data_IF_601161459500
#
_entry.id   IF_601161459500
#
_cell.length_a   1.000
_cell.length_b   1.000
_cell.length_c   1.000
_cell.angle_alpha   90.00
_cell.angle_beta   90.00
_cell.angle_gamma   90.00
#
_symmetry.space_group_name_H-M   'P 1'
#
loop_
_entity.id
_entity.type
_entity.pdbx_description
1 polymer ?
#
# COMPACT_ATOMS: atom_id res chain seq x y z
N UNK A 1 9.93 29.40 -1.31
CA UNK A 1 8.78 28.51 -0.72
C UNK A 1 9.57 27.04 -0.31
N UNK A 2 9.29 26.84 1.04
CA UNK A 2 10.44 25.90 2.14
C UNK A 2 9.14 24.92 2.03
N UNK A 3 9.02 23.94 2.58
CA UNK A 3 8.19 22.84 2.42
C UNK A 3 8.84 22.23 4.19
N UNK A 4 7.88 22.25 4.75
CA UNK A 4 7.74 21.53 6.38
C UNK A 4 7.56 20.24 6.11
N UNK A 5 8.10 19.17 6.63
CA UNK A 5 8.44 17.48 5.88
C UNK A 5 7.74 16.65 6.94
N UNK A 6 6.76 16.32 7.40
CA UNK A 6 6.80 15.83 8.25
C UNK A 6 5.86 14.16 8.40
N UNK A 7 6.98 13.12 8.53
CA UNK A 7 6.54 11.75 7.94
C UNK A 7 7.36 11.14 9.58
N UNK A 8 7.43 9.56 9.83
CA UNK A 8 7.75 8.59 9.97
C UNK A 8 9.19 8.59 9.05
N UNK A 9 10.41 8.28 9.76
CA UNK A 9 11.80 8.18 8.52
C UNK A 9 12.44 6.95 9.44
N UNK A 10 13.37 6.53 8.57
CA UNK A 10 14.34 5.23 8.89
C UNK A 10 14.79 6.15 10.24
N UNK A 11 15.02 4.87 11.04
CA UNK A 11 15.19 3.55 11.20
C UNK A 11 13.63 3.05 11.94
N UNK A 12 12.12 3.62 11.50
CA UNK A 12 10.79 3.51 11.86
C UNK A 12 10.70 2.09 10.68
N UNK A 13 10.46 1.08 11.23
CA UNK A 13 10.39 -0.54 10.51
C UNK A 13 8.67 -0.10 9.68
N UNK A 14 8.88 0.76 8.91
CA UNK A 14 7.52 0.89 7.92
C UNK A 14 7.42 1.17 6.61
N UNK A 15 6.57 1.14 5.49
CA UNK A 15 6.58 1.49 4.18
C UNK A 15 6.34 3.27 4.29
N UNK A 16 5.66 3.34 4.73
CA UNK A 16 5.51 4.67 5.18
C UNK A 16 6.88 5.27 4.94
N UNK A 17 7.72 5.10 5.96
CA UNK A 17 8.79 5.47 6.81
C UNK A 17 10.24 5.20 5.48
N UNK A 18 10.42 4.41 4.24
CA UNK A 18 10.99 4.20 3.19
C UNK A 18 11.03 4.72 2.08
N UNK A 19 9.40 5.07 1.98
CA UNK A 19 8.60 6.11 0.85
C UNK A 19 9.27 7.45 1.16
N UNK A 20 8.81 7.80 2.58
CA UNK A 20 9.22 9.32 2.75
C UNK A 20 10.27 9.61 2.85
N UNK A 21 11.72 8.67 3.06
CA UNK A 21 12.81 9.08 2.71
C UNK A 21 13.54 9.64 1.45
N UNK A 22 12.75 8.70 0.53
CA UNK A 22 13.19 8.80 -1.04
C UNK A 22 12.34 9.89 -1.37
N UNK A 23 11.01 10.11 -1.33
CA UNK A 23 10.25 11.73 -1.74
C UNK A 23 11.35 12.84 -1.12
N UNK A 24 11.94 12.34 0.37
CA UNK A 24 12.61 13.67 1.03
C UNK A 24 13.45 13.45 0.11
N UNK A 25 14.89 12.90 -0.41
CA UNK A 25 15.67 13.39 -1.03
C UNK A 25 15.62 14.14 -2.61
N UNK A 26 14.05 13.34 -3.35
CA UNK A 26 13.30 13.82 -4.73
C UNK A 26 13.23 15.41 -4.37
N UNK A 27 12.25 15.64 -3.26
CA UNK A 27 11.73 16.90 -3.45
C UNK A 27 13.23 17.47 -3.02
N UNK A 28 14.05 17.31 -2.13
CA UNK A 28 15.14 18.51 -1.74
C UNK A 28 16.06 19.13 -2.95
N UNK A 29 15.91 17.82 -4.12
CA UNK A 29 16.41 18.53 -5.52
C UNK A 29 15.62 19.36 -6.07
N UNK A 30 14.42 20.11 -5.78
CA UNK A 30 13.56 21.47 -6.46
C UNK A 30 13.26 22.22 -5.98
N UNK A 31 14.07 22.49 -4.18
CA UNK A 31 14.12 23.65 -3.31
C UNK A 31 14.20 22.67 -2.35
N UNK A 32 13.77 23.83 -0.87
CA UNK A 32 14.43 23.32 0.46
C UNK A 32 13.01 22.42 1.11
N UNK A 33 13.35 21.77 1.50
CA UNK A 33 12.84 20.61 2.47
C UNK A 33 12.95 20.88 3.62
N UNK A 34 12.76 21.13 5.05
CA UNK A 34 13.19 20.77 6.39
C UNK A 34 11.62 19.81 6.89
N UNK A 35 12.78 19.22 8.03
CA UNK A 35 11.89 17.97 8.04
C UNK A 35 11.41 18.62 9.52
N UNK A 36 10.28 18.24 9.91
CA UNK A 36 10.01 18.77 11.28
C UNK A 36 9.54 20.70 11.43
N UNK A 37 9.87 21.05 10.47
CA UNK A 37 9.59 22.77 10.53
C UNK A 37 8.23 22.62 10.32
N UNK A 38 7.66 23.81 11.29
CA UNK A 38 6.32 24.31 11.13
C UNK A 38 6.43 26.01 11.08
N UNK A 39 7.93 26.21 11.15
CA UNK A 39 7.79 27.63 9.68
C UNK A 39 7.66 27.43 8.44
N UNK A 40 7.94 26.46 8.05
CA UNK A 40 7.85 26.58 6.62
C UNK A 40 6.58 27.07 5.78
N UNK A 41 6.83 27.66 4.64
CA UNK A 41 5.80 28.30 4.15
C UNK A 41 4.35 27.21 3.45
N UNK A 42 4.78 25.83 3.24
CA UNK A 42 4.04 24.84 3.35
C UNK A 42 4.23 23.58 4.14
N UNK A 43 3.55 23.31 4.67
CA UNK A 43 3.54 21.70 5.42
C UNK A 43 2.95 20.68 4.77
N UNK A 44 4.08 19.32 4.71
CA UNK A 44 3.53 18.26 4.13
C UNK A 44 3.62 17.10 5.31
N UNK A 45 2.49 16.49 5.28
CA UNK A 45 2.24 15.96 6.70
C UNK A 45 1.62 14.70 5.72
N UNK A 46 2.38 13.40 6.03
CA UNK A 46 2.20 11.90 5.78
C UNK A 46 1.48 11.22 7.08
N UNK A 47 0.57 10.80 6.70
CA UNK A 47 -0.49 9.77 7.30
C UNK A 47 -0.74 8.33 6.74
N UNK A 48 -1.05 7.48 7.63
CA UNK A 48 -1.11 6.06 7.55
C UNK A 48 -2.15 5.73 8.91
N UNK A 49 -2.40 4.41 8.43
CA UNK A 49 -3.03 3.70 9.40
C UNK A 49 -2.55 2.95 10.50
N UNK A 50 -1.30 3.88 11.08
CA UNK A 50 -0.62 3.21 12.32
C UNK A 50 -0.60 4.32 13.52
N UNK A 51 0.01 4.25 14.76
CA UNK A 51 0.25 4.91 15.60
C UNK A 51 1.48 5.99 15.36
N UNK A 52 2.04 5.74 14.71
CA UNK A 52 3.30 6.61 14.47
C UNK A 52 2.53 7.62 13.85
N UNK A 53 1.95 7.57 13.27
CA UNK A 53 0.99 9.15 12.58
C UNK A 53 0.73 10.27 13.62
N UNK A 54 -0.22 9.57 14.91
CA UNK A 54 -0.42 10.62 15.86
C UNK A 54 0.03 11.82 15.88
N UNK A 55 1.15 12.23 16.28
CA UNK A 55 1.62 13.72 16.39
C UNK A 55 1.54 14.40 14.90
N UNK A 56 2.07 13.64 14.04
CA UNK A 56 1.50 14.34 12.53
C UNK A 56 0.18 14.40 12.38
N UNK A 57 -0.72 13.66 12.92
CA UNK A 57 -1.92 13.79 12.67
C UNK A 57 -2.52 15.54 13.47
N UNK A 58 -2.09 15.08 14.38
CA UNK A 58 -2.56 16.71 15.80
C UNK A 58 -2.52 17.42 15.09
N UNK A 59 -0.79 17.54 14.20
CA UNK A 59 -0.07 18.79 13.72
C UNK A 59 -0.84 19.26 12.58
N UNK A 60 -1.41 18.21 11.49
CA UNK A 60 -1.94 18.61 10.40
C UNK A 60 -3.14 18.99 10.81
N UNK A 61 -4.00 18.82 11.96
CA UNK A 61 -5.49 19.90 12.42
C UNK A 61 -4.88 21.21 12.78
N UNK A 62 -3.85 21.40 13.95
CA UNK A 62 -3.53 22.41 14.23
C UNK A 62 -3.13 23.45 13.33
N UNK A 63 -2.29 22.97 12.26
CA UNK A 63 -1.57 24.10 11.44
C UNK A 63 -2.06 23.50 9.56
N UNK A 64 -2.85 23.50 9.38
CA UNK A 64 -2.67 23.09 7.88
C UNK A 64 -2.22 23.48 6.74
N UNK A 65 -1.84 21.73 6.06
CA UNK A 65 -1.65 21.76 5.18
C UNK A 65 -1.88 20.81 4.28
N UNK A 66 -0.92 20.58 3.35
CA UNK A 66 -1.11 19.23 2.71
C UNK A 66 -0.57 17.87 3.07
N UNK A 67 -1.79 17.25 2.86
CA UNK A 67 -1.67 15.59 3.77
C UNK A 67 -1.86 14.57 3.09
N UNK A 68 -0.78 13.52 3.13
CA UNK A 68 -0.77 12.32 2.01
C UNK A 68 -1.17 11.60 2.98
N UNK A 69 -2.67 10.58 2.15
CA UNK A 69 -2.93 9.44 2.86
C UNK A 69 -2.24 8.28 1.79
N UNK A 70 -1.30 7.42 2.70
CA UNK A 70 -0.88 6.34 2.36
C UNK A 70 -2.27 5.02 2.44
N UNK A 71 -2.96 4.93 3.64
CA UNK A 71 -4.45 3.89 3.82
C UNK A 71 -5.19 5.73 3.37
N UNK A 72 -6.44 5.15 2.86
CA UNK A 72 -7.78 6.54 3.00
C UNK A 72 -8.83 5.92 3.89
N UNK A 73 -8.42 4.63 4.90
CA UNK A 73 -9.38 4.28 5.60
C UNK A 73 -8.30 4.53 7.06
N UNK A 74 -8.68 5.41 8.38
CA UNK A 74 -8.19 6.01 9.20
C UNK A 74 -8.93 5.77 10.36
N UNK A 75 -10.07 4.71 9.92
CA UNK A 75 -10.40 4.21 10.94
C UNK A 75 -9.82 3.51 12.50
N UNK A 76 -8.99 2.67 11.78
CA UNK A 76 -8.14 1.55 12.61
C UNK A 76 -7.08 2.48 13.71
N UNK A 77 -6.85 3.95 12.96
CA UNK A 77 -5.57 4.58 13.22
C UNK A 77 -6.75 4.82 15.02
N UNK A 78 -7.61 5.96 14.10
CA UNK A 78 -7.98 6.22 15.63
C UNK A 78 -9.28 6.01 16.70
N UNK A 79 -9.27 4.25 15.98
CA UNK A 79 -9.58 3.37 17.20
C UNK A 79 -8.39 3.19 17.78
N UNK A 80 -7.17 3.06 17.97
CA UNK A 80 -6.33 3.19 18.51
C UNK A 80 -5.53 4.43 19.30
N UNK A 81 -6.01 5.75 19.01
CA UNK A 81 -5.45 6.67 19.63
C UNK A 81 -6.62 7.10 20.09
N UNK A 82 -7.84 7.11 20.08
CA UNK A 82 -8.94 7.87 21.01
C UNK A 82 -9.47 7.41 22.21
N UNK A 83 -9.70 7.90 22.76
CA UNK A 83 -10.92 7.05 24.19
C UNK A 83 -12.35 6.87 23.42
N UNK A 84 -13.05 6.04 23.93
CA UNK A 84 -14.44 5.80 23.70
C UNK A 84 -15.50 6.96 23.79
N UNK A 85 -15.61 7.90 24.28
CA UNK A 85 -15.98 9.05 23.95
C UNK A 85 -15.67 9.87 22.69
N UNK A 86 -14.55 10.39 22.44
CA UNK A 86 -13.67 10.92 21.77
C UNK A 86 -14.12 9.84 20.34
N UNK A 87 -14.11 9.15 20.21
CA UNK A 87 -13.98 7.73 19.21
C UNK A 87 -15.45 8.20 19.08
N UNK A 88 -16.19 8.33 19.76
CA UNK A 88 -17.96 8.21 18.93
C UNK A 88 -18.46 9.65 18.70
N UNK A 89 -17.75 10.34 19.18
CA UNK A 89 -18.05 11.98 18.94
C UNK A 89 -17.10 12.01 17.40
N UNK A 90 -16.40 11.36 17.46
CA UNK A 90 -15.37 11.17 15.80
C UNK A 90 -16.39 10.88 14.45
N UNK A 91 -16.78 9.34 15.52
CA UNK A 91 -17.70 9.30 13.98
C UNK A 91 -19.40 9.71 13.92
N UNK A 92 -19.52 10.02 14.60
CA UNK A 92 -20.63 11.19 14.71
C UNK A 92 -20.30 12.32 13.87
N UNK A 93 -19.15 12.77 13.97
CA UNK A 93 -18.67 14.12 12.81
C UNK A 93 -18.50 13.08 11.38
N UNK A 94 -18.47 12.43 11.46
CA UNK A 94 -17.96 11.45 10.04
C UNK A 94 -19.69 11.38 9.32
N UNK A 95 -20.59 10.36 10.11
CA UNK A 95 -21.56 9.76 9.45
C UNK A 95 -22.79 10.59 10.01
N UNK A 96 -22.83 11.41 11.35
CA UNK A 96 -23.98 12.08 11.84
C UNK A 96 -24.67 11.17 13.21
N UNK A 97 -24.96 12.00 14.00
CA UNK A 97 -26.09 11.80 15.11
C UNK A 97 -26.43 10.55 14.80
N UNK A 98 -27.16 10.52 14.45
CA UNK A 98 -27.96 8.47 14.05
C UNK A 98 -27.09 7.61 13.86
N UNK A 99 -25.96 8.19 14.01
CA UNK A 99 -25.12 6.81 13.75
C UNK A 99 -24.49 6.47 15.14
N UNK A 100 -24.75 6.87 15.92
CA UNK A 100 -24.30 6.99 17.59
C UNK A 100 -24.53 5.16 17.99
N UNK A 101 -24.99 5.01 17.74
CA UNK A 101 -25.52 3.29 18.51
C UNK A 101 -24.41 2.59 17.58
N UNK A 102 -24.18 3.10 16.65
CA UNK A 102 -23.32 2.05 15.33
C UNK A 102 -21.86 2.26 15.74
N UNK A 103 -21.57 3.83 16.27
CA UNK A 103 -20.13 3.89 16.61
C UNK A 103 -20.02 3.11 18.27
N UNK A 104 -21.13 3.09 19.02
CA UNK A 104 -20.62 2.64 19.91
C UNK A 104 -20.52 0.80 20.48
N UNK A 105 -20.98 0.57 19.45
CA UNK A 105 -20.89 -1.25 19.07
C UNK A 105 -19.84 -1.78 18.20
N UNK A 106 -19.21 -0.75 16.97
CA UNK A 106 -18.34 -1.02 16.60
C UNK A 106 -17.02 -0.91 17.63
N UNK A 107 -16.93 0.21 18.88
CA UNK A 107 -16.04 0.40 19.60
C UNK A 107 -16.06 -0.77 20.82
N UNK A 108 -17.11 -1.11 20.94
CA UNK A 108 -17.20 -2.44 21.82
C UNK A 108 -16.33 -3.88 21.08
N UNK A 109 -16.64 -3.61 19.37
CA UNK A 109 -16.27 -5.31 18.92
C UNK A 109 -14.52 -4.77 18.37
N UNK A 110 -13.90 -3.77 18.35
CA UNK A 110 -13.19 -3.66 18.07
C UNK A 110 -11.54 -4.33 17.94
N UNK A 111 -11.74 -5.46 19.02
CA UNK A 111 -10.80 -6.12 18.71
C UNK A 111 -11.11 -7.20 17.54
N UNK A 112 -11.90 -7.02 16.54
CA UNK A 112 -12.00 -7.64 15.51
C UNK A 112 -12.11 -6.89 14.56
N UNK A 113 -11.43 -5.61 14.06
CA UNK A 113 -11.28 -4.52 13.72
C UNK A 113 -10.42 -4.51 12.53
N UNK A 114 -9.29 -5.77 12.82
CA UNK A 114 -8.61 -5.88 11.83
C UNK A 114 -8.93 -7.11 10.31
N UNK A 115 -9.91 -7.74 10.95
CA UNK A 115 -10.75 -8.55 10.25
C UNK A 115 -11.78 -8.81 9.41
N UNK A 116 -12.92 -7.52 10.57
CA UNK A 116 -14.38 -7.20 10.18
C UNK A 116 -14.57 -6.52 8.65
N UNK A 117 -15.02 -6.84 7.50
CA UNK A 117 -15.68 -5.74 6.92
C UNK A 117 -15.50 -4.52 6.95
N UNK A 118 -16.64 -4.56 7.93
CA UNK A 118 -17.34 -3.06 8.91
C UNK A 118 -16.26 -1.64 8.34
N UNK A 119 -15.15 -2.15 9.61
CA UNK A 119 -14.13 -1.11 10.09
C UNK A 119 -13.99 -0.39 8.90
N UNK A 120 -13.80 -1.38 7.26
CA UNK A 120 -13.37 -0.59 6.12
C UNK A 120 -14.25 -0.20 5.34
N UNK A 121 -15.55 -0.08 5.93
CA UNK A 121 -16.27 0.72 5.44
C UNK A 121 -17.08 2.07 5.71
N UNK A 122 -15.56 2.15 6.90
CA UNK A 122 -16.13 3.67 7.40
C UNK A 122 -14.44 4.50 7.66
N UNK A 123 -14.20 4.87 6.59
CA UNK A 123 -12.42 5.66 6.40
C UNK A 123 -12.51 6.66 7.42
N UNK A 124 -13.54 7.26 7.99
CA UNK A 124 -13.56 8.52 8.65
C UNK A 124 -12.37 9.36 8.90
N UNK A 125 -12.74 10.24 7.09
CA UNK A 125 -12.05 11.30 6.68
C UNK A 125 -12.05 12.48 7.19
N UNK A 126 -13.03 13.03 7.48
CA UNK A 126 -13.81 14.11 6.81
C UNK A 126 -13.08 15.06 7.98
N UNK A 127 -12.62 15.45 9.02
CA UNK A 127 -12.17 15.99 9.76
C UNK A 127 -10.37 16.43 9.26
N UNK A 128 -9.89 15.42 8.75
CA UNK A 128 -8.57 15.76 8.50
C UNK A 128 -8.61 15.85 7.01
N UNK A 129 -9.73 15.75 5.60
CA UNK A 129 -9.86 16.41 4.68
C UNK A 129 -10.53 17.95 4.64
N UNK A 130 -11.57 17.62 5.44
CA UNK A 130 -11.80 19.42 5.54
C UNK A 130 -10.99 20.39 6.32
N UNK A 131 -9.93 20.30 7.07
CA UNK A 131 -8.92 20.73 7.68
C UNK A 131 -7.71 21.33 6.60
N UNK A 132 -7.57 20.43 5.74
CA UNK A 132 -6.38 20.08 4.82
C UNK A 132 -6.31 20.91 3.69
N UNK A 133 -5.51 22.16 3.43
CA UNK A 133 -5.49 22.53 2.16
C UNK A 133 -5.21 22.10 0.95
N UNK A 134 -4.82 20.65 0.68
CA UNK A 134 -5.18 19.32 -0.08
C UNK A 134 -4.32 18.24 0.15
N UNK A 135 -5.14 17.37 -0.35
CA UNK A 135 -4.78 15.78 0.19
C UNK A 135 -4.35 15.07 -1.22
N UNK A 136 -3.52 14.67 -0.68
CA UNK A 136 -2.34 13.55 -1.85
C UNK A 136 -2.67 12.58 -1.55
N UNK A 137 -3.25 11.51 -2.49
CA UNK A 137 -3.74 10.53 -2.44
C UNK A 137 -3.07 9.20 -3.59
N UNK A 138 -2.74 8.08 -3.57
CA UNK A 138 -1.94 7.31 -3.98
C UNK A 138 -3.03 6.04 -5.57
N UNK A 139 -3.98 6.60 -5.47
CA UNK A 139 -5.21 6.00 -6.74
C UNK A 139 -6.29 6.02 -6.77
N UNK A 140 -7.07 5.96 -7.47
CA UNK A 140 -8.62 6.76 -7.58
C UNK A 140 -9.71 6.58 -6.80
N UNK A 141 -9.15 5.36 -5.64
CA UNK A 141 -10.50 4.93 -4.66
C UNK A 141 -10.13 5.61 -3.28
N UNK A 142 -8.98 6.07 -3.17
CA UNK A 142 -8.68 6.53 -2.04
C UNK A 142 -8.81 8.05 -2.17
N UNK A 143 -9.06 9.01 -3.66
CA UNK A 143 -8.97 9.72 -3.88
C UNK A 143 -11.24 10.41 -4.17
N UNK A 144 -11.72 9.27 -4.50
CA UNK A 144 -12.60 8.81 -4.09
C UNK A 144 -13.79 8.71 -2.58
N UNK A 145 -13.69 8.08 -1.57
CA UNK A 145 -13.33 8.27 -0.53
C UNK A 145 -12.82 9.05 0.11
N UNK A 146 -12.20 10.34 -0.09
CA UNK A 146 -11.95 11.49 0.57
C UNK A 146 -12.82 12.46 -0.11
N UNK A 147 -13.05 12.58 -1.50
CA UNK A 147 -14.82 13.57 -1.75
C UNK A 147 -15.86 13.11 -1.09
N UNK A 148 -16.34 11.45 -0.97
CA UNK A 148 -17.27 11.41 -0.55
C UNK A 148 -17.20 11.85 0.90
N UNK A 149 -16.13 11.80 1.53
CA UNK A 149 -16.28 12.62 3.19
C UNK A 149 -15.84 14.10 3.38
N UNK A 150 -15.50 14.99 2.04
CA UNK A 150 -15.38 16.00 1.79
C UNK A 150 -15.15 16.17 0.43
N UNK A 151 -16.82 16.79 0.32
CA UNK A 151 -17.02 17.10 -1.33
C UNK A 151 -16.12 18.40 -1.77
N UNK A 152 -15.52 19.05 -1.18
CA UNK A 152 -14.82 20.75 -1.08
C UNK A 152 -13.60 20.05 -1.19
N UNK A 153 -12.82 18.78 -0.71
CA UNK A 153 -11.78 18.64 -0.68
C UNK A 153 -10.75 18.57 -2.34
N UNK A 154 -9.46 19.64 -1.88
CA UNK A 154 -8.92 20.14 -3.13
C UNK A 154 -7.67 18.21 -2.98
N UNK A 155 -8.18 17.07 -4.25
CA UNK A 155 -7.87 15.83 -3.97
C UNK A 155 -6.70 15.90 -5.20
N UNK A 156 -5.25 15.48 -5.15
CA UNK A 156 -4.15 15.02 -5.82
C UNK A 156 -3.93 13.80 -5.93
N UNK A 157 -4.10 12.75 -6.96
CA UNK A 157 -3.79 11.75 -7.34
C UNK A 157 -2.41 11.75 -7.85
N UNK A 158 -1.81 11.12 -6.83
CA UNK A 158 -0.10 11.45 -7.38
C UNK A 158 0.42 9.60 -7.11
N UNK A 159 1.58 9.12 -8.09
CA UNK A 159 1.53 7.76 -7.79
C UNK A 159 2.38 7.88 -6.72
N UNK A 160 2.34 6.10 -5.87
CA UNK A 160 3.37 5.93 -4.94
C UNK A 160 4.70 6.12 -5.50
N UNK A 161 5.83 6.23 -5.64
CA UNK A 161 7.31 6.67 -5.78
C UNK A 161 7.90 4.84 -5.89
N UNK A 162 8.83 4.51 -7.06
CA UNK A 162 9.59 3.71 -6.75
C UNK A 162 10.77 3.76 -7.11
N UNK A 163 11.76 3.88 -6.31
CA UNK A 163 13.18 4.19 -6.09
C UNK A 163 14.03 2.59 -6.60
N UNK A 164 14.23 2.40 -7.79
CA UNK A 164 14.85 1.04 -8.13
C UNK A 164 16.23 0.90 -7.04
N UNK A 165 16.15 -0.14 -6.45
CA UNK A 165 16.95 -0.57 -5.65
C UNK A 165 18.30 -0.94 -6.38
N UNK A 166 19.51 -0.79 -5.99
CA UNK A 166 21.11 -1.76 -6.45
C UNK A 166 20.78 -3.84 -6.37
N UNK A 167 20.20 -4.30 -7.74
CA UNK A 167 19.65 -5.16 -7.65
C UNK A 167 20.52 -6.23 -7.87
N UNK A 168 20.44 -7.54 -6.89
CA UNK A 168 21.60 -8.39 -6.67
C UNK A 168 22.32 -9.39 -7.94
N UNK A 169 23.30 -9.45 -8.39
CA UNK A 169 23.59 -10.19 -9.32
C UNK A 169 22.88 -11.24 -9.61
N UNK A 170 22.76 -11.83 -11.43
CA UNK A 170 22.12 -12.75 -11.49
C UNK A 170 22.43 -14.29 -10.92
N UNK A 171 23.90 -14.59 -11.01
CA UNK A 171 24.32 -15.50 -10.30
C UNK A 171 23.99 -15.61 -8.62
N UNK A 172 23.95 -14.58 -7.82
CA UNK A 172 23.55 -14.91 -6.33
C UNK A 172 21.64 -15.44 -6.59
N UNK A 173 21.06 -14.86 -7.61
CA UNK A 173 19.54 -15.08 -7.61
C UNK A 173 19.38 -16.96 -8.36
N UNK A 174 20.52 -17.04 -9.49
CA UNK A 174 20.64 -18.52 -9.72
C UNK A 174 21.48 -19.55 -8.30
N UNK A 175 21.97 -18.99 -7.74
CA UNK A 175 22.54 -19.48 -6.28
C UNK A 175 21.47 -19.92 -5.46
N UNK A 176 20.42 -18.70 -5.43
CA UNK A 176 19.52 -18.70 -4.06
C UNK A 176 18.70 -20.44 -4.52
N UNK A 177 17.96 -20.12 -6.24
CA UNK A 177 17.01 -20.88 -6.18
C UNK A 177 17.70 -22.53 -6.12
N UNK A 178 18.62 -23.05 -6.38
CA UNK A 178 19.52 -23.86 -5.76
C UNK A 178 19.35 -24.39 -4.55
N UNK A 179 19.85 -23.15 -3.66
CA UNK A 179 19.77 -23.63 -2.50
C UNK A 179 18.28 -23.57 -1.77
N UNK A 180 17.26 -23.20 -2.50
CA UNK A 180 15.65 -23.40 -2.32
C UNK A 180 15.40 -24.97 -2.96
N UNK A 181 16.60 -25.65 -3.37
CA UNK A 181 16.22 -26.86 -4.05
C UNK A 181 15.08 -26.67 -5.01
N UNK A 182 15.26 -26.03 -6.32
CA UNK A 182 14.35 -25.07 -7.01
C UNK A 182 15.26 -25.70 -8.26
N UNK A 183 15.02 -26.47 -9.31
CA UNK A 183 14.82 -26.97 -10.52
C UNK A 183 14.69 -25.77 -11.67
N UNK A 184 14.94 -25.72 -12.90
CA UNK A 184 15.35 -24.01 -13.90
C UNK A 184 13.97 -24.32 -14.20
N UNK A 185 13.67 -25.58 -14.38
CA UNK A 185 12.16 -25.72 -15.00
C UNK A 185 10.45 -25.34 -14.11
N UNK A 186 10.99 -25.06 -12.86
CA UNK A 186 10.27 -24.89 -12.00
C UNK A 186 9.79 -23.19 -11.74
N UNK A 187 8.54 -22.98 -12.22
CA UNK A 187 7.88 -21.83 -11.92
C UNK A 187 7.50 -21.07 -11.08
N UNK A 188 8.22 -20.66 -9.85
CA UNK A 188 8.29 -20.00 -8.67
C UNK A 188 6.80 -19.18 -8.83
N UNK A 189 5.96 -19.05 -7.67
CA UNK A 189 5.24 -18.27 -7.40
C UNK A 189 5.77 -17.48 -5.75
N UNK A 190 5.28 -16.37 -5.43
CA UNK A 190 5.58 -16.07 -4.78
C UNK A 190 4.39 -14.97 -3.69
N UNK A 191 3.95 -14.82 -2.27
CA UNK A 191 3.49 -14.22 -1.42
C UNK A 191 4.63 -13.62 -0.60
N UNK A 192 4.66 -11.99 -0.66
CA UNK A 192 5.78 -11.39 0.02
C UNK A 192 4.83 -10.18 1.26
N UNK A 193 5.86 -10.32 2.35
CA UNK A 193 5.70 -9.01 3.43
C UNK A 193 4.79 -9.66 4.48
N UNK A 194 4.44 -8.84 5.30
CA UNK A 194 3.70 -9.05 6.63
C UNK A 194 2.82 -9.58 6.58
N UNK A 195 2.37 -11.06 6.34
CA UNK A 195 0.86 -11.94 6.58
C UNK A 195 0.12 -11.67 7.56
N UNK A 196 -1.32 -10.64 7.25
CA UNK A 196 -2.76 -10.05 7.73
C UNK A 196 -3.42 -11.01 6.70
N UNK A 197 -4.26 -10.86 7.35
CA UNK A 197 -5.49 -11.31 7.41
C UNK A 197 -6.26 -10.91 5.69
N UNK A 198 -6.08 -9.40 5.67
CA UNK A 198 -6.41 -8.60 4.55
C UNK A 198 -5.23 -9.37 2.95
N UNK A 199 -4.25 -10.01 3.21
CA UNK A 199 -3.05 -10.42 2.02
C UNK A 199 -3.70 -11.70 1.40
N UNK A 200 -5.67 -12.52 1.66
CA UNK A 200 -5.44 -13.71 1.35
C UNK A 200 -5.00 -14.78 0.92
N UNK A 201 -3.85 -14.42 2.32
CA UNK A 201 -3.26 -15.86 1.98
C UNK A 201 -3.78 -17.19 2.03
N UNK A 202 -4.69 -17.54 2.71
CA UNK A 202 -5.78 -18.74 2.28
C UNK A 202 -6.10 -18.83 0.95
N UNK A 203 -6.80 -17.90 0.13
CA UNK A 203 -7.54 -18.06 -0.41
C UNK A 203 -6.00 -18.90 -1.63
N UNK A 204 -4.97 -17.97 -1.72
CA UNK A 204 -4.01 -18.34 -2.30
C UNK A 204 -3.47 -19.63 -2.13
N UNK A 205 -3.24 -20.26 -0.90
CA UNK A 205 -2.76 -21.36 -0.93
C UNK A 205 -4.22 -22.20 -1.16
N UNK A 206 -5.18 -21.98 -0.70
CA UNK A 206 -6.27 -23.06 -1.73
C UNK A 206 -6.33 -23.01 -3.23
N UNK A 207 -6.03 -21.68 -3.77
CA UNK A 207 -5.69 -21.61 -5.46
C UNK A 207 -4.49 -22.78 -5.84
N UNK A 208 -3.29 -22.62 -5.04
CA UNK A 208 -2.42 -23.58 -5.61
C UNK A 208 -1.89 -24.82 -5.11
N UNK A 209 -3.02 -25.26 -4.24
CA UNK A 209 -3.57 -26.96 -3.88
C UNK A 209 -4.14 -27.19 -4.45
N UNK A 210 -5.00 -26.82 -5.77
CA UNK A 210 -5.96 -27.08 -6.48
C UNK A 210 -5.08 -27.11 -7.98
N UNK A 211 -4.24 -27.03 -8.43
CA UNK A 211 -2.97 -26.66 -9.30
C UNK A 211 -1.75 -27.59 -9.22
N UNK A 212 -1.54 -27.23 -8.21
CA UNK A 212 0.39 -27.81 -8.06
C UNK A 212 0.83 -28.72 -8.53
N UNK A 213 -0.14 -29.72 -8.80
CA UNK A 213 -0.25 -30.84 -9.34
C UNK A 213 0.04 -30.96 -11.03
N UNK A 214 -0.75 -29.82 -11.48
CA UNK A 214 -1.31 -29.66 -13.05
C UNK A 214 0.21 -29.17 -13.92
N UNK A 215 1.26 -28.72 -13.21
CA UNK A 215 2.28 -27.99 -13.80
C UNK A 215 3.38 -28.14 -12.79
N UNK A 216 4.86 -27.95 -13.09
CA UNK A 216 6.23 -27.74 -12.47
C UNK A 216 6.07 -26.36 -11.56
N UNK A 217 5.16 -26.73 -10.75
CA UNK A 217 5.58 -25.16 -10.02
C UNK A 217 5.30 -25.42 -8.63
N UNK A 218 5.88 -23.91 -7.70
CA UNK A 218 6.11 -24.13 -5.80
C UNK A 218 5.52 -22.72 -5.74
N UNK A 219 5.67 -22.51 -4.54
CA UNK A 219 5.16 -21.41 -3.87
C UNK A 219 6.03 -21.04 -2.80
N UNK A 220 6.64 -19.63 -3.01
CA UNK A 220 7.17 -19.37 -1.90
C UNK A 220 6.56 -17.76 -0.93
N UNK A 221 6.18 -18.35 0.77
CA UNK A 221 5.24 -17.59 1.11
C UNK A 221 6.45 -17.00 1.82
N UNK A 222 6.82 -16.02 1.71
CA UNK A 222 8.17 -14.79 2.51
C UNK A 222 7.38 -13.92 3.24
N UNK A 223 7.57 -13.73 4.46
CA UNK A 223 7.13 -12.89 5.60
C UNK A 223 6.44 -13.43 7.25
N UNK A 224 6.22 -12.85 7.85
CA UNK A 224 5.94 -13.08 9.32
C UNK A 224 4.55 -12.65 9.26
N UNK A 225 3.65 -14.03 10.08
CA UNK A 225 2.34 -13.89 10.64
C UNK A 225 2.44 -12.52 11.63
N UNK A 226 1.07 -11.33 11.33
CA UNK A 226 0.94 -10.77 12.41
C UNK A 226 0.15 -11.32 13.30
N UNK A 227 -0.73 -12.04 12.70
CA UNK A 227 -1.90 -13.15 13.58
C UNK A 227 -1.66 -14.35 13.93
N UNK A 228 -1.70 -14.70 14.85
CA UNK A 228 -1.88 -16.50 15.45
C UNK A 228 -2.92 -16.64 15.02
N UNK A 229 -4.07 -16.57 14.86
CA UNK A 229 -5.28 -16.79 14.37
C UNK A 229 -5.09 -16.95 12.96
N UNK A 230 -4.94 -15.94 11.91
CA UNK A 230 -4.03 -16.40 10.53
C UNK A 230 -2.95 -17.62 10.22
N UNK A 231 -2.47 -17.88 11.61
CA UNK A 231 -1.03 -18.70 11.24
C UNK A 231 -1.74 -20.09 11.51
N UNK A 232 -2.39 -20.44 12.73
CA UNK A 232 -3.40 -21.42 13.01
C UNK A 232 -4.24 -21.92 11.54
N UNK A 233 -5.03 -21.26 11.28
CA UNK A 233 -5.33 -21.37 10.06
C UNK A 233 -4.63 -21.70 8.94
N UNK A 234 -3.68 -21.35 8.64
CA UNK A 234 -2.65 -21.64 7.24
C UNK A 234 -1.97 -22.75 7.58
N UNK A 235 -1.54 -23.15 8.69
CA UNK A 235 -0.81 -24.19 9.26
C UNK A 235 -1.34 -26.00 8.06
N UNK A 236 -2.48 -26.11 7.85
CA UNK A 236 -2.65 -27.23 7.34
C UNK A 236 -2.72 -27.13 5.95
N UNK A 237 -2.24 -26.01 5.51
CA UNK A 237 -2.11 -26.01 4.16
C UNK A 237 -0.61 -25.64 3.80
N UNK A 238 0.38 -25.57 4.74
CA UNK A 238 1.96 -24.81 4.36
C UNK A 238 2.94 -26.10 4.54
N UNK A 239 2.06 -27.42 4.58
CA UNK A 239 2.51 -28.49 4.68
C UNK A 239 4.28 -28.24 3.39
N UNK A 240 5.46 -29.21 3.83
CA UNK A 240 6.63 -29.46 3.40
C UNK A 240 6.46 -29.91 2.16
N UNK A 241 5.60 -31.14 2.25
CA UNK A 241 5.31 -31.96 1.17
C UNK A 241 4.40 -31.06 -0.42
N UNK A 242 4.05 -30.35 -0.06
CA UNK A 242 3.23 -29.26 -1.11
C UNK A 242 4.14 -28.61 -1.80
N UNK A 243 5.55 -28.56 -1.98
CA UNK A 243 6.09 -27.73 -2.97
C UNK A 243 5.90 -26.26 -2.51
N UNK A 244 5.69 -25.86 -1.40
CA UNK A 244 5.26 -24.31 -0.41
C UNK A 244 6.72 -24.21 0.43
N UNK A 245 7.67 -23.17 0.44
CA UNK A 245 8.84 -23.02 1.08
C UNK A 245 8.09 -21.72 1.47
N UNK A 246 8.59 -21.71 3.08
CA UNK A 246 8.34 -20.53 3.76
C UNK A 246 9.56 -20.07 4.46
N UNK A 247 9.97 -18.69 4.22
CA UNK A 247 10.82 -17.96 4.95
C UNK A 247 10.42 -16.80 6.05
N UNK A 248 10.54 -16.75 6.95
CA UNK A 248 10.57 -14.67 7.71
C UNK A 248 10.81 -13.93 6.69
N UNK A 249 10.44 -12.20 7.94
CA UNK A 249 10.65 -11.34 7.10
C UNK A 249 12.26 -11.38 6.58
N UNK A 250 12.87 -11.08 5.43
CA UNK A 250 13.78 -10.60 4.87
C UNK A 250 14.45 -9.06 5.13
N UNK A 251 15.36 -8.95 5.74
CA UNK A 251 15.80 -7.76 5.01
C UNK A 251 16.18 -7.11 3.58
N UNK A 252 16.56 -5.59 3.34
CA UNK A 252 16.18 -5.15 1.88
C UNK A 252 16.71 -5.96 0.91
N UNK A 253 18.27 -6.37 1.27
CA UNK A 253 19.15 -7.08 0.34
C UNK A 253 18.65 -8.52 0.06
N UNK A 254 18.11 -9.05 0.86
CA UNK A 254 17.88 -10.90 0.77
C UNK A 254 16.01 -10.65 0.23
N UNK A 255 15.70 -9.43 0.59
CA UNK A 255 13.70 -9.33 -0.26
C UNK A 255 14.06 -9.23 -1.64
N UNK A 256 15.38 -8.51 -2.33
CA UNK A 256 15.43 -8.54 -3.84
C UNK A 256 16.11 -9.75 -4.07
N UNK A 257 16.54 -10.50 -3.81
CA UNK A 257 17.43 -12.11 -4.01
C UNK A 257 16.05 -12.75 -4.32
N UNK A 258 14.96 -12.62 -3.11
CA UNK A 258 13.43 -13.67 -3.17
C UNK A 258 13.23 -13.30 -4.31
N UNK A 259 12.63 -11.92 -4.41
CA UNK A 259 11.96 -11.20 -5.37
C UNK A 259 12.62 -11.94 -6.44
N UNK A 260 13.66 -11.38 -6.99
CA UNK A 260 14.36 -11.49 -8.59
C UNK A 260 14.17 -13.30 -8.35
N UNK A 261 14.33 -13.98 -8.02
CA UNK A 261 14.62 -15.79 -7.95
C UNK A 261 13.04 -16.26 -8.58
N UNK A 262 11.96 -15.38 -7.82
CA UNK A 262 10.56 -15.22 -8.33
C UNK A 262 10.09 -15.49 -9.72
N UNK A 263 9.24 -16.03 -10.29
CA UNK A 263 8.99 -16.07 -11.97
C UNK A 263 7.52 -15.14 -11.44
N UNK A 264 6.51 -15.51 -10.87
CA UNK A 264 4.99 -14.14 -10.78
C UNK A 264 4.64 -14.51 -8.97
N UNK A 265 4.59 -12.67 -8.78
CA UNK A 265 4.23 -12.56 -7.37
C UNK A 265 2.43 -12.03 -7.33
N UNK A 266 1.97 -13.11 -6.31
CA UNK A 266 0.54 -12.63 -5.58
C UNK A 266 0.72 -11.56 -4.62
N UNK A 267 -0.32 -10.61 -4.75
CA UNK A 267 -0.18 -9.89 -3.45
C UNK A 267 -1.69 -9.56 -3.69
N UNK A 268 -2.72 -10.63 -3.51
CA UNK A 268 -3.74 -9.84 -3.23
C UNK A 268 -4.30 -9.40 -1.90
N UNK A 269 -5.37 -8.02 -1.85
CA UNK A 269 -5.95 -7.73 -0.89
C UNK A 269 -7.31 -7.68 -0.84
N UNK A 270 -8.16 -8.15 0.29
CA UNK A 270 -9.70 -7.53 0.94
C UNK A 270 -9.83 -8.06 2.16
N UNK A 271 -10.48 -7.13 2.89
CA UNK A 271 -10.99 -5.81 2.61
C UNK A 271 -9.88 -4.52 2.09
N UNK A 272 -9.96 -3.50 1.33
CA UNK A 272 -9.33 -2.77 0.69
C UNK A 272 -9.25 -1.18 1.90
N UNK A 273 -8.41 -0.92 1.97
CA UNK A 273 -8.46 0.52 2.59
C UNK A 273 -7.98 1.87 2.38
N UNK A 274 -8.18 1.29 1.03
CA UNK A 274 -7.84 2.43 -0.57
C UNK A 274 -6.19 2.67 -0.42
N UNK A 275 -6.06 2.35 -0.17
CA UNK A 275 -4.14 1.87 0.07
C UNK A 275 -3.59 1.41 -1.13
N UNK A 276 -2.32 2.07 -1.73
CA UNK A 276 -1.19 1.54 -2.67
C UNK A 276 0.00 0.54 -1.89
N UNK A 277 -0.19 -0.53 -2.64
CA UNK A 277 0.63 -1.14 -2.08
C UNK A 277 2.17 -1.11 -2.76
N UNK A 278 3.16 -0.41 -1.87
CA UNK A 278 4.15 -0.57 -1.83
C UNK A 278 5.32 -2.28 -2.80
N UNK A 279 4.90 -3.04 -2.35
CA UNK A 279 5.77 -4.23 -2.49
C UNK A 279 4.88 -4.43 -3.57
N UNK A 280 3.77 -3.92 -4.48
CA UNK A 280 3.15 -4.24 -5.66
C UNK A 280 3.99 -3.57 -6.76
N UNK A 281 3.97 -2.18 -6.71
CA UNK A 281 5.32 -1.33 -7.31
C UNK A 281 6.42 -1.68 -6.98
N UNK A 282 7.20 -2.37 -6.25
CA UNK A 282 8.40 -2.61 -6.17
C UNK A 282 8.86 -3.61 -7.22
N UNK A 283 7.48 -5.10 -6.99
CA UNK A 283 7.69 -6.28 -7.63
C UNK A 283 7.71 -5.78 -9.15
N UNK A 284 6.01 -4.92 -9.64
CA UNK A 284 6.32 -4.60 -10.97
C UNK A 284 7.18 -3.70 -11.16
N UNK A 285 8.05 -3.38 -10.60
CA UNK A 285 9.21 -2.00 -11.38
C UNK A 285 10.10 -3.50 -11.43
N UNK A 286 10.49 -4.11 -10.87
CA UNK A 286 11.82 -5.25 -11.09
C UNK A 286 11.03 -6.33 -12.07
N UNK A 287 10.32 -6.00 -13.06
CA UNK A 287 9.86 -6.52 -13.87
C UNK A 287 9.16 -7.82 -13.79
N UNK A 288 8.26 -7.77 -12.34
CA UNK A 288 7.74 -9.32 -12.16
C UNK A 288 6.24 -9.00 -12.37
N UNK A 289 5.74 -10.06 -13.11
CA UNK A 289 3.93 -9.91 -13.49
C UNK A 289 3.42 -10.26 -11.75
N UNK A 290 2.88 -9.34 -11.49
CA UNK A 290 1.97 -9.40 -10.18
C UNK A 290 0.67 -9.56 -10.25
N UNK A 291 0.18 -10.80 -9.91
CA UNK A 291 -0.64 -10.48 -9.17
C UNK A 291 -1.94 -9.76 -8.29
N UNK A 292 -2.52 -8.74 -8.37
CA UNK A 292 -3.58 -8.01 -7.52
C UNK A 292 -4.93 -8.32 -7.45
N UNK A 293 -5.63 -7.75 -6.37
CA UNK A 293 -7.26 -7.86 -6.58
C UNK A 293 -7.65 -6.95 -7.20
N UNK A 294 -8.83 -7.54 -7.86
CA UNK A 294 -9.62 -6.56 -8.76
C UNK A 294 -10.36 -5.26 -7.66
N UNK A 295 -9.99 -3.75 -7.81
CA UNK A 295 -10.33 -3.23 -7.76
C UNK A 295 -9.99 -1.45 -8.16
N UNK A 296 -10.46 -0.84 -7.44
CA UNK A 296 -10.02 0.99 -7.65
C UNK A 296 -9.21 1.54 -7.88
N UNK A 297 -9.06 0.69 -6.74
CA UNK A 297 -7.26 0.73 -6.26
C UNK A 297 -6.13 0.38 -7.31
N UNK A 298 -6.09 -0.59 -8.16
CA UNK A 298 -5.14 -1.21 -8.89
C UNK A 298 -5.87 -0.57 -10.13
N UNK A 299 -6.82 0.12 -10.53
CA UNK A 299 -7.44 0.72 -12.18
C UNK A 299 -6.45 1.13 -12.84
N UNK A 300 -5.54 2.29 -11.84
CA UNK A 300 -4.66 2.94 -12.54
C UNK A 300 -3.48 2.33 -13.22
N UNK A 301 -3.45 1.10 -13.19
CA UNK A 301 -2.40 0.06 -13.93
C UNK A 301 -2.76 -0.12 -15.46
N UNK A 302 -2.19 -0.55 -16.23
CA UNK A 302 -2.44 -0.82 -17.68
C UNK A 302 -2.97 -2.38 -17.31
N UNK A 303 -3.84 -2.75 -18.24
CA UNK A 303 -4.50 -4.11 -18.15
C UNK A 303 -3.26 -5.22 -18.13
N UNK A 304 -2.40 -5.17 -19.36
CA UNK A 304 -1.20 -6.02 -19.82
C UNK A 304 -0.16 -5.84 -18.80
N UNK A 305 -0.36 -5.00 -17.80
CA UNK A 305 0.94 -4.98 -16.78
C UNK A 305 0.72 -5.18 -15.83
N UNK A 306 -0.74 -6.18 -14.72
CA UNK A 306 -0.58 -7.25 -13.56
C UNK A 306 -1.99 -7.61 -14.56
N UNK A 307 -2.21 -8.59 -13.62
CA UNK A 307 -3.24 -9.35 -13.48
C UNK A 307 -4.53 -8.96 -12.30
N UNK A 308 -5.27 -9.01 -12.46
CA UNK A 308 -6.44 -8.55 -11.97
C UNK A 308 -7.23 -9.96 -11.58
N UNK A 309 -7.36 -10.13 -10.29
CA UNK A 309 -8.18 -11.09 -9.73
C UNK A 309 -8.98 -10.62 -8.49
N UNK A 310 -10.73 -10.39 -9.41
CA UNK A 310 -12.18 -10.55 -9.00
C UNK A 310 -11.90 -11.26 -7.20
N UNK A 311 -12.32 -10.37 -6.28
CA UNK A 311 -12.74 -10.83 -5.21
C UNK A 311 -14.23 -11.50 -4.93
N UNK A 312 -14.16 -12.53 -3.93
CA UNK A 312 -15.36 -12.91 -3.64
C UNK A 312 -15.64 -14.60 -4.40
N UNK A 313 -16.77 -15.14 -4.78
CA UNK A 313 -16.72 -16.33 -4.97
C UNK A 313 -15.96 -17.36 -6.35
N UNK A 314 -15.52 -16.22 -6.89
CA UNK A 314 -14.44 -16.68 -8.07
C UNK A 314 -13.40 -16.62 -7.65
N UNK A 315 -12.86 -16.26 -6.88
CA UNK A 315 -11.41 -15.24 -6.43
C UNK A 315 -10.62 -16.69 -6.39
N UNK A 316 -10.69 -18.18 -6.04
CA UNK A 316 -9.92 -19.09 -5.97
C UNK A 316 -9.64 -19.50 -7.35
N UNK A 317 -10.53 -20.27 -8.25
CA UNK A 317 -10.79 -20.40 -9.46
C UNK A 317 -10.05 -19.54 -10.06
N UNK A 318 -10.17 -18.15 -10.75
CA UNK A 318 -9.61 -17.42 -11.51
C UNK A 318 -8.25 -17.14 -11.08
N UNK A 319 -7.76 -17.22 -9.86
CA UNK A 319 -6.52 -17.18 -9.60
C UNK A 319 -5.89 -18.84 -9.37
N UNK A 320 -6.32 -19.78 -9.71
CA UNK A 320 -5.63 -20.99 -9.95
C UNK A 320 -5.74 -20.67 -11.78
N UNK A 321 -6.65 -20.87 -12.32
CA UNK A 321 -6.49 -20.60 -13.78
C UNK A 321 -4.78 -19.97 -14.09
N UNK A 322 -5.09 -18.53 -13.19
CA UNK A 322 -3.85 -17.78 -13.41
C UNK A 322 -2.25 -18.14 -13.41
N UNK A 323 -2.45 -18.81 -12.15
CA UNK A 323 -1.17 -19.57 -11.92
C UNK A 323 -0.88 -20.82 -12.64
N UNK A 324 -1.88 -21.43 -13.30
CA UNK A 324 -1.67 -22.00 -14.23
C UNK A 324 -1.56 -21.95 -15.36
N UNK A 325 -1.70 -20.75 -16.27
CA UNK A 325 -1.35 -20.29 -17.43
C UNK A 325 0.06 -19.82 -16.66
N UNK A 326 0.28 -19.07 -16.47
CA UNK A 326 2.07 -18.56 -16.32
C UNK A 326 2.97 -19.82 -15.80
N UNK A 327 2.75 -20.86 -15.03
CA UNK A 327 3.20 -21.71 -15.27
C UNK A 327 3.71 -22.16 -16.47
N UNK A 328 2.60 -22.61 -17.44
CA UNK A 328 2.45 -23.36 -18.52
C UNK A 328 3.15 -22.60 -19.61
N UNK A 329 3.33 -21.09 -19.40
CA UNK A 329 3.39 -19.68 -20.54
C UNK A 329 4.42 -19.01 -19.39
N UNK A 330 5.45 -19.15 -19.08
CA UNK A 330 6.29 -18.20 -19.15
C UNK A 330 6.68 -17.15 -19.52
N UNK A 331 6.63 -17.07 -20.67
CA UNK A 331 7.39 -16.22 -21.73
C UNK A 331 5.89 -15.01 -22.01
N UNK A 332 4.68 -15.37 -21.50
CA UNK A 332 3.64 -14.56 -21.09
C UNK A 332 3.58 -13.77 -19.67
N UNK A 333 4.01 -14.44 -18.58
CA UNK A 333 4.93 -14.32 -17.71
C UNK A 333 6.13 -13.01 -17.47
N UNK A 334 6.55 -13.10 -18.45
CA UNK A 334 8.03 -12.38 -18.47
C UNK A 334 7.50 -10.68 -19.07
N UNK A 335 6.38 -10.54 -20.58
CA UNK A 335 5.83 -10.15 -21.50
C UNK A 335 5.31 -9.22 -19.89
N UNK A 336 4.52 -10.00 -19.28
CA UNK A 336 3.50 -9.05 -18.19
C UNK A 336 4.12 -8.06 -17.15
N UNK A 337 5.57 -8.48 -17.11
CA UNK A 337 6.51 -8.25 -16.13
C UNK A 337 7.48 -6.77 -16.80
N UNK A 338 7.36 -6.76 -18.16
CA UNK A 338 8.22 -6.27 -18.77
C UNK A 338 7.10 -4.90 -18.73
N UNK A 339 5.58 -4.87 -19.12
CA UNK A 339 5.06 -4.01 -19.69
C UNK A 339 4.47 -3.05 -17.76
N UNK A 340 4.99 -4.13 -16.98
CA UNK A 340 4.64 -3.70 -16.15
C UNK A 340 6.16 -2.79 -15.25
N UNK A 341 7.56 -3.31 -15.81
CA UNK A 341 8.68 -2.50 -15.54
C UNK A 341 8.68 -0.82 -15.91
N UNK A 342 8.18 -1.17 -17.93
CA UNK A 342 8.32 0.34 -18.19
C UNK A 342 6.84 0.97 -17.74
N UNK A 343 6.06 1.20 -17.24
CA UNK A 343 4.72 1.40 -16.67
C UNK A 343 5.41 2.22 -15.09
N UNK A 344 6.08 1.19 -14.45
CA UNK A 344 6.63 1.78 -13.32
C UNK A 344 7.53 2.88 -13.67
N UNK A 345 8.96 2.36 -14.31
CA UNK A 345 9.74 3.83 -14.51
C UNK A 345 9.31 4.90 -15.10
N UNK A 346 7.99 4.46 -16.26
CA UNK A 346 7.40 5.93 -16.60
C UNK A 346 6.74 6.89 -15.67
N UNK A 347 5.79 6.48 -15.08
CA UNK A 347 4.70 6.74 -13.99
C UNK A 347 5.32 7.29 -12.43
N UNK A 348 6.35 6.48 -12.06
CA UNK A 348 6.32 6.63 -10.83
C UNK A 348 7.69 6.49 -10.02
N UNK A 349 8.62 7.10 -11.31
CA UNK A 349 9.84 7.56 -11.02
C UNK A 349 10.27 8.54 -9.96
N UNK A 350 10.91 8.76 -8.99
CA UNK A 350 11.48 9.38 -8.24
C UNK A 350 10.93 11.52 -8.55
N UNK A 351 11.99 11.13 -9.78
CA UNK A 351 12.00 13.03 -9.80
C UNK A 351 10.00 13.37 -10.52
N UNK A 352 9.99 12.12 -11.43
CA UNK A 352 8.56 12.55 -11.71
C UNK A 352 7.39 12.88 -10.49
N UNK A 353 7.88 11.87 -9.46
CA UNK A 353 6.75 11.94 -8.53
C UNK A 353 6.94 13.19 -7.62
N UNK A 354 8.09 13.61 -7.24
CA UNK A 354 8.52 14.83 -6.91
C UNK A 354 8.44 16.21 -7.25
N UNK A 355 8.18 16.00 -8.74
CA UNK A 355 7.86 17.50 -9.50
C UNK A 355 6.19 17.77 -9.56
N UNK A 356 5.42 16.20 -9.55
CA UNK A 356 3.82 16.55 -8.55
C UNK A 356 3.93 17.07 -7.70
N UNK A 357 4.36 16.64 -6.25
CA UNK A 357 4.41 17.09 -5.14
C UNK A 357 4.63 18.35 -5.28
N UNK A 358 5.71 18.78 -5.75
CA UNK A 358 6.30 20.45 -5.62
C UNK A 358 5.02 21.32 -6.47
N UNK A 359 4.07 20.74 -7.14
CA UNK A 359 3.35 21.69 -8.06
C UNK A 359 1.91 21.75 -6.57
N UNK A 360 2.06 20.23 -6.75
CA UNK A 360 0.67 20.44 -5.73
C UNK A 360 0.74 21.64 -4.54
N UNK A 361 2.01 21.42 -3.66
CA UNK A 361 2.81 22.26 -2.51
C UNK A 361 3.04 23.84 -3.21
N UNK A 362 3.19 24.08 -4.26
CA UNK A 362 3.47 25.55 -4.31
C UNK A 362 2.21 26.28 -5.13
N UNK A 363 1.27 25.10 -5.66
CA UNK A 363 -0.11 25.52 -6.01
C UNK A 363 -0.82 26.03 -4.97
N UNK A 364 -0.68 25.34 -3.51
CA UNK A 364 -1.06 25.68 -1.89
C UNK A 364 -0.79 27.25 -1.76
N UNK A 365 0.97 27.33 -1.66
CA UNK A 365 1.38 28.15 -1.44
C UNK A 365 1.10 29.62 -2.20
N UNK A 366 1.22 29.76 -3.19
CA UNK A 366 0.27 30.51 -4.23
C UNK A 366 -0.78 31.14 -3.66
N UNK A 367 -1.75 30.39 -3.63
CA UNK A 367 -3.21 30.36 -2.89
C UNK A 367 -3.64 31.48 -1.96
N UNK A 368 -2.38 31.09 -1.02
CA UNK A 368 -2.47 31.78 0.38
C UNK A 368 -1.63 32.98 0.13
N UNK A 369 -1.05 33.42 -0.56
CA UNK A 369 -0.37 34.66 -0.84
C UNK A 369 -1.90 35.62 -1.89
N UNK A 370 -2.72 35.16 -2.58
CA UNK A 370 -3.17 35.26 -3.38
C UNK A 370 -4.09 35.83 -2.25
N UNK A 371 -4.82 35.13 -1.36
CA UNK A 371 -5.81 34.96 -0.73
C UNK A 371 -5.69 36.40 0.80
N UNK A 372 -4.16 36.53 1.03
CA UNK A 372 -3.57 37.23 2.15
C UNK A 372 -3.45 38.81 1.15
N UNK A 373 -3.14 39.13 0.21
CA UNK A 373 -3.39 40.11 -0.93
C UNK A 373 -4.81 40.75 -1.06
N UNK A 374 -6.30 40.12 -0.74
CA UNK A 374 -7.23 40.33 -0.99
C UNK A 374 -8.25 40.44 0.20
N UNK A 375 -7.06 40.24 1.43
CA UNK A 375 -7.99 41.42 2.31
C UNK A 375 -7.70 42.76 2.43
N UNK A 376 -8.30 43.33 2.57
CA UNK A 376 -8.23 44.89 2.59
C UNK A 376 -8.99 45.38 4.45
N UNK A 377 -8.45 46.32 4.88
CA UNK A 377 -8.65 46.47 6.24
C UNK A 377 -10.08 46.97 6.54
#
# INVERSE_FOLDING_TARGET
MTVGFFSPLPPARTGVADYSAALLRALAALGPVKVNDRHADVCLYHLGNNRLHREIYQRALDTPGVVVLHDAVLHHFLLGELSEPEYVAEFVYNYGAWNEDLARDLWRRRARSATDPQYFSYPMLKRVAERSRAVVVHNPAAARMVLEHAPGAVVHEIPHLFEPPEFPAPAEVIRLRHELGLAPRIFLFAVFGHLRESKRLLSVLRAYERVRRESEMALLVAGDFVSSDLARAAEPLLLPDRGILRTAYQPERDFWRYALATDACINLRYPAAGETSGISIRLMGAAKPVLVSAGLETSGFPQSACLRVDTGVGEEDLLAEYMLWLARFPSDAQAIGQRAAAHIGEFHAPARVAALYWRALAGCYDRDQAGSAIAPC
#
